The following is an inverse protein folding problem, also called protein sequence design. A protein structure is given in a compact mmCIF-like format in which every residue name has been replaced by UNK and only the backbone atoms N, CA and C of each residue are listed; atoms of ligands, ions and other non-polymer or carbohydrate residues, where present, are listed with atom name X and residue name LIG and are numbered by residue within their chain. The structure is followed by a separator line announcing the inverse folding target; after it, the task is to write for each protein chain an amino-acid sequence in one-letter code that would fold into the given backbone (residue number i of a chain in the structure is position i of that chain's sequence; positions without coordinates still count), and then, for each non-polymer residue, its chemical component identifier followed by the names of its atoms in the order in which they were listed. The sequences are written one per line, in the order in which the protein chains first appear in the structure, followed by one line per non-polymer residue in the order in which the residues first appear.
data_IF_261532663042
#
_entry.id   IF_261532663042
#
_cell.length_a   1.000
_cell.length_b   1.000
_cell.length_c   1.000
_cell.angle_alpha   90.00
_cell.angle_beta   90.00
_cell.angle_gamma   90.00
#
_symmetry.space_group_name_H-M   'P 1'
#
loop_
_entity.id
_entity.type
_entity.pdbx_description
1 polymer ?
#
# COMPACT_ATOMS: atom_id res chain seq x y z
N UNK A 1 -5.46 -45.18 31.65
CA UNK A 1 -4.90 -44.61 32.77
C UNK A 1 -3.39 -43.96 31.90
N UNK A 2 -2.79 -42.39 31.75
CA UNK A 2 -1.50 -42.03 31.37
C UNK A 2 -1.62 -41.05 30.66
N UNK A 3 -1.99 -39.25 30.79
CA UNK A 3 -1.83 -38.52 30.27
C UNK A 3 -0.10 -38.23 30.31
N UNK A 4 -0.10 -38.18 29.29
CA UNK A 4 1.48 -37.35 28.80
C UNK A 4 1.50 -35.75 27.71
N UNK A 5 1.69 -34.48 28.61
CA UNK A 5 1.16 -32.97 27.87
C UNK A 5 2.85 -32.75 27.68
N UNK A 6 3.25 -32.79 26.68
CA UNK A 6 4.93 -31.99 26.57
C UNK A 6 4.41 -31.12 25.73
N UNK A 7 4.40 -30.04 27.24
CA UNK A 7 4.27 -28.31 26.80
C UNK A 7 5.61 -27.87 26.22
N UNK A 8 6.19 -28.39 25.00
CA UNK A 8 7.60 -27.08 24.30
C UNK A 8 7.06 -25.74 24.28
N UNK A 9 7.85 -24.96 25.45
CA UNK A 9 7.26 -23.30 25.83
C UNK A 9 8.33 -22.86 24.24
N UNK A 10 7.79 -21.87 23.29
CA UNK A 10 8.39 -21.55 22.74
C UNK A 10 9.21 -19.89 23.42
N UNK A 11 10.30 -19.64 23.34
CA UNK A 11 10.89 -18.47 24.31
C UNK A 11 10.84 -17.60 22.63
N UNK A 12 10.10 -15.94 23.67
CA UNK A 12 10.18 -15.18 22.37
C UNK A 12 11.27 -13.76 22.91
N UNK A 13 12.67 -14.20 22.02
CA UNK A 13 13.47 -13.15 22.12
C UNK A 13 13.49 -12.22 21.46
N UNK A 14 12.80 -11.17 22.30
CA UNK A 14 12.87 -9.90 22.09
C UNK A 14 14.11 -9.11 21.78
N UNK A 15 14.22 -8.64 20.12
CA UNK A 15 15.50 -8.14 20.41
C UNK A 15 15.59 -6.38 20.49
N UNK A 16 16.11 -6.17 21.86
CA UNK A 16 16.29 -4.74 21.83
C UNK A 16 16.83 -4.26 20.87
N UNK A 17 16.57 -3.25 19.91
CA UNK A 17 18.00 -2.43 19.10
C UNK A 17 18.49 -1.37 19.92
N UNK A 18 19.57 -1.17 20.28
CA UNK A 18 20.15 -0.37 20.77
C UNK A 18 20.60 0.60 20.46
N UNK A 19 20.46 1.80 20.73
CA UNK A 19 20.71 2.99 20.52
C UNK A 19 21.77 3.48 20.61
N UNK A 20 23.00 3.77 19.97
CA UNK A 20 24.57 4.24 20.29
C UNK A 20 24.29 5.40 20.03
N UNK A 21 24.51 6.37 21.34
CA UNK A 21 25.06 7.96 21.34
C UNK A 21 26.43 8.24 22.60
N UNK A 22 27.02 8.28 21.73
CA UNK A 22 28.66 9.09 22.04
C UNK A 22 29.54 9.32 21.63
N UNK A 23 30.25 10.56 21.49
CA UNK A 23 30.72 11.07 22.31
C UNK A 23 31.76 12.16 21.62
N UNK A 24 32.02 13.80 21.82
CA UNK A 24 33.10 14.46 21.65
C UNK A 24 34.26 14.18 21.83
N UNK A 25 35.37 14.25 21.15
CA UNK A 25 36.99 14.91 20.77
C UNK A 25 37.81 15.21 20.02
N UNK A 26 38.47 15.84 19.97
CA UNK A 26 38.62 16.82 18.61
C UNK A 26 40.49 16.59 18.08
N UNK A 27 41.20 16.90 17.65
CA UNK A 27 41.20 17.77 16.02
C UNK A 27 41.61 17.29 15.23
N UNK A 28 41.31 17.58 13.99
CA UNK A 28 42.70 18.04 12.88
C UNK A 28 42.20 18.71 11.96
N UNK A 29 43.17 19.93 11.70
CA UNK A 29 43.63 20.69 10.97
C UNK A 29 42.53 21.12 9.25
N UNK A 30 42.04 22.46 9.08
CA UNK A 30 41.55 22.88 8.08
C UNK A 30 42.60 22.37 6.52
N UNK A 31 42.23 22.23 5.63
CA UNK A 31 42.50 22.17 4.15
C UNK A 31 41.38 22.48 3.42
N UNK A 32 41.23 24.18 2.60
CA UNK A 32 40.58 24.54 2.24
C UNK A 32 40.53 23.94 0.24
N UNK A 33 39.84 23.47 -0.18
CA UNK A 33 39.34 24.77 -1.75
C UNK A 33 38.53 24.05 -2.46
N UNK A 34 37.31 24.33 -3.10
CA UNK A 34 36.41 24.61 -3.86
C UNK A 34 35.85 23.66 -5.08
N UNK A 35 34.90 23.60 -5.47
CA UNK A 35 33.90 23.40 -6.62
C UNK A 35 32.51 23.28 -7.15
N UNK A 36 31.77 23.85 -6.34
CA UNK A 36 29.96 23.73 -7.25
C UNK A 36 29.96 22.20 -7.72
N UNK A 37 29.10 21.62 -7.23
CA UNK A 37 27.64 21.42 -8.09
C UNK A 37 26.73 20.64 -7.08
N UNK A 38 25.66 21.69 -6.97
CA UNK A 38 24.16 21.64 -6.20
C UNK A 38 23.24 21.19 -7.20
N UNK A 39 23.57 19.74 -7.55
CA UNK A 39 22.96 18.84 -8.40
C UNK A 39 21.43 17.73 -7.37
N UNK A 40 21.09 18.49 -7.32
CA UNK A 40 19.06 17.55 -7.03
C UNK A 40 19.43 16.77 -8.02
N UNK A 41 19.73 15.51 -7.85
CA UNK A 41 19.03 14.73 -9.11
C UNK A 41 17.69 13.59 -8.36
N UNK A 42 16.97 14.15 -8.01
CA UNK A 42 16.12 14.10 -8.64
C UNK A 42 15.34 12.53 -8.85
N UNK A 43 14.44 12.62 -7.69
CA UNK A 43 13.31 11.88 -7.24
C UNK A 43 12.45 11.35 -8.77
N UNK A 44 13.15 10.65 -9.62
CA UNK A 44 12.04 9.81 -10.36
C UNK A 44 10.94 8.62 -10.07
N UNK A 45 10.73 9.39 -9.10
CA UNK A 45 9.22 8.19 -8.69
C UNK A 45 8.85 8.26 -10.39
N UNK A 46 8.83 7.07 -11.00
CA UNK A 46 8.07 7.27 -11.95
C UNK A 46 6.67 7.02 -11.88
N UNK A 47 6.02 8.00 -11.58
CA UNK A 47 4.24 7.86 -11.16
C UNK A 47 4.29 8.34 -12.67
N UNK A 48 4.20 7.12 -13.54
CA UNK A 48 2.99 6.46 -14.71
C UNK A 48 2.14 6.31 -13.80
N UNK A 49 1.21 7.29 -13.02
CA UNK A 49 0.24 6.93 -12.84
C UNK A 49 -0.68 6.64 -13.80
N UNK A 50 -0.96 5.61 -14.06
CA UNK A 50 -1.53 4.88 -15.35
C UNK A 50 -3.08 5.73 -15.20
N UNK A 51 -3.19 6.65 -16.05
CA UNK A 51 -4.76 7.56 -16.06
C UNK A 51 -5.07 6.69 -16.55
N UNK A 52 -5.90 5.91 -15.72
CA UNK A 52 -7.60 5.70 -15.61
C UNK A 52 -8.42 7.15 -16.51
N UNK A 53 -8.90 7.07 -16.77
CA UNK A 53 -9.88 7.83 -17.12
C UNK A 53 -11.13 7.82 -15.77
N UNK A 54 -10.23 8.57 -14.72
CA UNK A 54 -10.77 8.39 -13.40
C UNK A 54 -12.65 8.78 -13.19
N UNK A 55 -13.67 7.98 -14.11
CA UNK A 55 -14.83 8.56 -14.35
C UNK A 55 -15.48 7.43 -15.21
N UNK A 56 -16.46 6.95 -14.66
CA UNK A 56 -17.31 6.15 -14.82
C UNK A 56 -18.32 6.26 -15.82
N UNK A 57 -17.73 7.26 -16.75
CA UNK A 57 -17.88 7.23 -17.87
C UNK A 57 -17.40 5.55 -19.01
N UNK A 58 -18.38 4.79 -19.77
CA UNK A 58 -17.90 3.71 -20.48
C UNK A 58 -16.49 2.99 -19.61
N UNK A 59 -16.89 2.62 -18.46
CA UNK A 59 -16.16 1.61 -17.79
C UNK A 59 -16.07 0.19 -18.34
N UNK A 60 -14.93 -0.21 -18.25
CA UNK A 60 -14.36 -1.91 -18.84
C UNK A 60 -14.07 -2.36 -17.87
N UNK A 61 -15.15 -3.12 -17.34
CA UNK A 61 -15.03 -4.00 -16.18
C UNK A 61 -14.02 -5.12 -16.37
N UNK A 62 -13.39 -5.17 -17.82
CA UNK A 62 -12.71 -6.52 -17.96
C UNK A 62 -11.02 -6.29 -17.99
N UNK A 63 -11.03 -4.47 -17.39
CA UNK A 63 -9.73 -3.93 -17.50
C UNK A 63 -8.73 -4.16 -16.02
N UNK A 64 -10.45 -3.95 -14.89
CA UNK A 64 -10.06 -3.22 -13.78
C UNK A 64 -9.62 -4.87 -12.64
N UNK A 65 -8.66 -4.09 -11.57
CA UNK A 65 -8.80 -5.09 -10.61
C UNK A 65 -9.39 -4.18 -9.27
N UNK A 66 -9.63 -5.28 -8.22
CA UNK A 66 -9.96 -4.36 -7.52
C UNK A 66 -10.20 -5.21 -6.07
N UNK A 67 -10.75 -5.01 -4.76
CA UNK A 67 -10.95 -5.86 -3.60
C UNK A 67 -12.16 -5.18 -2.86
N UNK A 68 -13.09 -5.84 -2.55
CA UNK A 68 -13.92 -5.77 -1.52
C UNK A 68 -13.42 -5.02 0.76
N UNK A 69 -13.91 -4.35 0.75
CA UNK A 69 -13.93 -3.38 1.96
C UNK A 69 -14.06 -4.77 3.48
N UNK A 70 -15.60 -5.58 3.00
CA UNK A 70 -16.17 -6.43 3.83
C UNK A 70 -14.70 -7.63 4.41
N UNK A 71 -13.93 -7.96 3.92
CA UNK A 71 -12.91 -8.94 4.04
C UNK A 71 -11.88 -8.70 5.31
N UNK A 72 -11.43 -9.92 6.18
CA UNK A 72 -10.81 -9.57 6.87
C UNK A 72 -9.14 -9.70 6.36
N UNK A 73 -8.74 -10.23 5.56
CA UNK A 73 -8.07 -9.97 4.23
C UNK A 73 -8.33 -9.69 2.98
N UNK A 74 -8.16 -8.38 2.69
CA UNK A 74 -8.49 -7.60 1.14
C UNK A 74 -7.81 -7.70 0.63
N UNK A 75 -8.20 -9.05 -0.53
CA UNK A 75 -7.52 -9.24 -1.82
C UNK A 75 -7.66 -8.60 -3.10
N UNK A 76 -6.65 -8.22 -4.34
CA UNK A 76 -6.66 -8.14 -5.70
C UNK A 76 -7.29 -9.12 -6.30
N UNK A 77 -8.51 -8.90 -6.89
CA UNK A 77 -9.18 -9.81 -7.95
C UNK A 77 -9.55 -8.69 -9.14
N UNK A 78 -9.83 -9.76 -10.26
CA UNK A 78 -10.38 -9.15 -11.86
C UNK A 78 -11.72 -8.68 -11.35
N UNK A 79 -11.98 -7.53 -11.36
CA UNK A 79 -13.56 -7.41 -10.96
C UNK A 79 -14.65 -7.62 -12.00
N UNK A 80 -14.53 -8.29 -12.73
CA UNK A 80 -15.88 -8.98 -13.55
C UNK A 80 -15.73 -9.99 -12.54
N UNK A 81 -14.98 -10.73 -11.77
CA UNK A 81 -15.35 -12.17 -10.73
C UNK A 81 -16.10 -11.81 -9.29
N UNK A 82 -16.22 -10.09 -9.11
CA UNK A 82 -17.55 -9.64 -7.95
C UNK A 82 -18.73 -9.94 -8.80
N UNK A 83 -19.03 -10.43 -10.42
CA UNK A 83 -20.11 -10.50 -11.01
C UNK A 83 -20.93 -9.34 -10.47
N UNK A 84 -20.81 -7.84 -10.87
CA UNK A 84 -21.32 -6.98 -10.59
C UNK A 84 -22.62 -7.27 -11.39
N UNK A 85 -24.22 -7.33 -11.29
CA UNK A 85 -24.59 -7.19 -11.92
C UNK A 85 -25.54 -5.88 -12.54
N UNK A 86 -25.74 -5.06 -11.19
CA UNK A 86 -26.47 -3.75 -10.96
C UNK A 86 -25.65 -2.92 -10.42
N UNK A 87 -24.84 -1.76 -10.83
CA UNK A 87 -23.90 -0.89 -9.32
C UNK A 87 -24.48 0.34 -10.00
N UNK A 88 -24.42 1.36 -8.49
CA UNK A 88 -23.47 2.91 -8.95
C UNK A 88 -22.15 2.72 -8.96
N UNK A 89 -21.46 3.82 -9.80
CA UNK A 89 -19.85 4.50 -9.92
C UNK A 89 -19.73 5.19 -9.28
N UNK A 90 -18.81 5.70 -8.34
CA UNK A 90 -18.35 6.99 -8.14
C UNK A 90 -16.80 6.97 -8.12
N UNK A 91 -16.02 7.86 -7.27
CA UNK A 91 -14.42 7.63 -7.90
C UNK A 91 -14.59 8.70 -6.18
N UNK A 92 -13.62 7.77 -5.50
CA UNK A 92 -13.30 7.73 -4.12
C UNK A 92 -11.45 8.29 -4.25
N UNK A 93 -11.05 9.90 -3.80
CA UNK A 93 -10.31 10.23 -4.08
C UNK A 93 -8.84 9.73 -2.86
N UNK A 94 -8.18 9.53 -3.34
CA UNK A 94 -7.53 9.08 -2.40
C UNK A 94 -7.60 7.85 -1.35
N UNK A 95 -8.49 7.20 -2.14
CA UNK A 95 -9.19 5.76 -0.69
C UNK A 95 -8.12 5.32 -0.41
N UNK A 96 -8.31 5.18 1.22
CA UNK A 96 -7.90 4.10 2.35
C UNK A 96 -6.20 5.13 2.76
N UNK A 97 -6.04 6.89 1.91
CA UNK A 97 -4.90 7.57 1.67
C UNK A 97 -4.08 7.19 0.98
N UNK A 98 -4.10 6.34 0.02
CA UNK A 98 -2.90 5.87 -0.28
C UNK A 98 -2.34 6.82 -1.65
N UNK A 99 -2.97 8.14 -1.59
CA UNK A 99 -2.06 8.75 -2.97
C UNK A 99 -3.34 8.26 -4.15
N UNK A 100 -3.86 7.70 -4.15
CA UNK A 100 -4.88 6.83 -5.03
C UNK A 100 -6.05 6.92 -5.23
N UNK A 101 -6.46 7.55 -5.90
CA UNK A 101 -8.21 7.52 -6.75
C UNK A 101 -8.85 6.04 -6.74
N UNK A 102 -10.07 5.90 -6.10
CA UNK A 102 -10.31 4.30 -6.94
C UNK A 102 -11.84 4.73 -7.44
N UNK A 103 -11.76 3.73 -8.73
CA UNK A 103 -13.73 3.55 -8.95
C UNK A 103 -14.01 2.78 -7.99
N UNK A 104 -15.34 3.23 -6.82
CA UNK A 104 -15.96 2.20 -6.15
C UNK A 104 -17.00 1.97 -7.18
N UNK A 105 -17.42 0.81 -7.08
CA UNK A 105 -18.41 0.09 -7.90
C UNK A 105 -19.58 -0.45 -6.75
N UNK A 106 -20.51 0.22 -6.15
CA UNK A 106 -21.51 -0.31 -5.07
C UNK A 106 -22.91 -1.11 -5.62
N UNK A 107 -22.98 -2.06 -4.94
CA UNK A 107 -24.65 -2.54 -5.01
C UNK A 107 -25.06 -2.74 -3.34
N UNK A 108 -25.80 -3.17 -3.42
CA UNK A 108 -27.08 -3.32 -2.01
C UNK A 108 -25.96 -3.76 -1.56
N UNK A 109 -25.36 -5.02 -1.66
CA UNK A 109 -24.38 -5.86 -0.82
C UNK A 109 -23.00 -5.71 -0.52
N UNK A 110 -22.47 -5.03 -1.65
CA UNK A 110 -20.76 -5.01 -2.25
C UNK A 110 -20.72 -3.71 -2.23
N UNK A 111 -19.25 -3.28 -1.68
CA UNK A 111 -18.63 -2.07 -2.38
C UNK A 111 -16.84 -2.81 -3.18
N UNK A 112 -17.35 -2.60 -4.17
CA UNK A 112 -15.38 -2.69 -4.81
C UNK A 112 -14.49 -1.68 -4.93
N UNK A 113 -13.75 -1.76 -4.91
CA UNK A 113 -12.60 -0.60 -5.05
C UNK A 113 -11.95 -0.94 -6.00
N UNK A 114 -12.04 -0.22 -7.31
CA UNK A 114 -11.13 -0.59 -8.64
C UNK A 114 -10.07 0.25 -8.80
N UNK A 115 -9.06 -0.37 -9.73
CA UNK A 115 -8.12 0.32 -9.83
C UNK A 115 -7.68 -0.60 -11.44
N UNK A 116 -6.43 0.78 -11.76
CA UNK A 116 -5.66 0.00 -13.26
C UNK A 116 -5.07 -1.00 -13.76
N UNK A 117 -4.38 -1.05 -12.61
CA UNK A 117 -3.44 -2.14 -12.21
C UNK A 117 -3.47 -3.15 -11.26
N UNK A 118 -2.54 -4.20 -11.25
CA UNK A 118 -2.45 -5.04 -9.82
C UNK A 118 -2.05 -3.94 -9.14
N UNK A 119 -0.86 -3.48 -9.35
CA UNK A 119 0.02 -3.07 -8.44
C UNK A 119 -0.10 -1.80 -8.12
N UNK A 120 -1.30 -1.41 -8.54
CA UNK A 120 -2.40 0.47 -7.52
C UNK A 120 -3.54 -0.32 -6.88
N UNK A 121 -3.71 -1.19 -7.18
CA UNK A 121 -4.98 -2.05 -6.38
C UNK A 121 -4.08 -2.93 -4.88
N UNK A 122 -2.57 -3.85 -4.77
CA UNK A 122 -1.60 -4.20 -4.09
C UNK A 122 -1.53 -3.36 -3.32
N UNK A 123 -1.17 -2.00 -3.50
CA UNK A 123 -0.71 -0.58 -2.59
C UNK A 123 -1.64 -0.36 -2.11
N UNK A 124 -3.01 0.08 -2.76
CA UNK A 124 -4.02 0.29 -1.80
C UNK A 124 -4.77 -0.45 -0.68
N UNK A 125 -4.37 -1.68 -1.46
CA UNK A 125 -4.84 -3.46 -0.05
C UNK A 125 -3.66 -2.72 1.37
N UNK A 126 -2.58 -2.88 0.57
CA UNK A 126 -1.56 -2.34 2.18
C UNK A 126 -1.77 -1.58 3.03
N UNK A 127 -1.81 -0.87 2.42
CA UNK A 127 -2.29 0.69 3.05
C UNK A 127 -3.94 0.36 3.56
N UNK A 128 -4.55 -0.09 3.16
CA UNK A 128 -5.98 -0.04 3.94
C UNK A 128 -5.83 -1.30 4.89
N UNK A 129 -5.13 -2.37 4.87
CA UNK A 129 -4.57 -3.00 5.82
C UNK A 129 -3.84 -2.67 6.74
N UNK A 130 -3.06 -1.92 6.66
CA UNK A 130 -2.15 -1.03 7.64
C UNK A 130 -2.83 -0.32 8.80
N UNK A 131 -4.26 0.25 8.22
CA UNK A 131 -4.86 0.98 8.78
C UNK A 131 -6.21 0.39 9.57
N UNK A 132 -6.21 -0.53 9.62
CA UNK A 132 -6.99 -1.39 10.42
C UNK A 132 -6.50 -2.20 12.08
#
# INVERSE_FOLDING_TARGET
MTKLIVLAGAVVSLLLSSCAKTNHDAPAELSDNNKVKSEIAEQVHSNTVSTLNHSCANLDLNTLIGFTEGTVEASCQPVRDFHLKQFKCSVSQNAFGAELDAIVLKTDQLSVFAYASSKDCQHAVEIRNANE
#
